data_IF_839141035942
#
_entry.id   IF_839141035942
#
_cell.length_a   1.000
_cell.length_b   1.000
_cell.length_c   1.000
_cell.angle_alpha   90.00
_cell.angle_beta   90.00
_cell.angle_gamma   90.00
#
_symmetry.space_group_name_H-M   'P 1'
#
loop_
_entity.id
_entity.type
_entity.pdbx_description
1 polymer ?
#
# COMPACT_ATOMS: atom_id res chain seq x y z
N UNK A 1 9.85 25.57 -4.02
CA UNK A 1 8.54 25.37 -4.03
C UNK A 1 8.56 24.30 -2.57
N UNK A 2 8.39 24.60 -1.44
CA UNK A 2 8.05 23.57 -0.04
C UNK A 2 7.24 22.33 -0.31
N UNK A 3 7.10 21.29 -0.35
CA UNK A 3 6.58 20.09 -0.53
C UNK A 3 5.64 20.11 0.89
N UNK A 4 4.88 20.67 1.06
CA UNK A 4 3.96 20.76 2.22
C UNK A 4 3.63 18.98 2.61
N UNK A 5 3.88 19.01 3.61
CA UNK A 5 3.78 17.49 4.25
C UNK A 5 2.48 16.72 3.65
N UNK A 6 2.32 16.02 2.36
CA UNK A 6 1.42 15.20 1.99
C UNK A 6 1.42 14.01 2.57
N UNK A 7 1.77 14.28 4.04
CA UNK A 7 1.13 13.06 5.24
C UNK A 7 -0.09 14.02 5.72
N UNK A 8 -1.09 14.10 5.26
CA UNK A 8 -2.21 14.31 6.25
C UNK A 8 -2.41 13.17 6.87
N UNK A 9 -3.29 13.80 8.28
CA UNK A 9 -3.09 12.88 9.09
C UNK A 9 -3.90 10.91 8.83
N UNK A 10 -4.14 10.91 7.49
CA UNK A 10 -5.01 9.54 6.92
C UNK A 10 -4.43 9.42 5.41
N UNK A 11 -3.89 10.16 5.00
CA UNK A 11 -3.47 10.46 3.98
C UNK A 11 -1.54 10.56 3.46
N UNK A 12 -1.29 9.24 3.23
CA UNK A 12 0.15 8.77 2.91
C UNK A 12 0.42 8.88 1.50
N UNK A 13 2.14 9.36 1.14
CA UNK A 13 2.33 9.13 -0.57
C UNK A 13 2.94 7.62 -0.09
N UNK A 14 3.02 6.93 -0.96
CA UNK A 14 4.00 5.50 -1.14
C UNK A 14 4.97 5.69 -1.92
N UNK A 15 4.34 5.96 -3.30
CA UNK A 15 5.70 6.14 -4.36
C UNK A 15 4.95 7.34 -5.01
N UNK A 16 5.79 7.96 -6.39
CA UNK A 16 5.91 9.45 -7.10
C UNK A 16 4.35 9.19 -7.73
N UNK A 17 3.90 7.97 -8.00
CA UNK A 17 2.82 7.59 -8.54
C UNK A 17 1.30 7.06 -7.92
N UNK A 18 2.06 7.03 -6.74
CA UNK A 18 0.61 5.65 -5.80
C UNK A 18 0.31 6.80 -4.26
N UNK A 19 -0.71 6.90 -3.97
CA UNK A 19 -1.08 7.13 -2.66
C UNK A 19 -1.90 6.47 -1.97
N UNK A 20 -1.85 6.27 -0.81
CA UNK A 20 -3.04 5.51 0.04
C UNK A 20 -3.53 6.51 0.97
N UNK A 21 -4.87 5.92 1.58
CA UNK A 21 -5.56 6.44 2.83
C UNK A 21 -6.03 5.18 3.57
N UNK A 22 -5.82 5.14 4.48
CA UNK A 22 -6.25 4.11 5.69
C UNK A 22 -7.65 4.05 6.81
N UNK A 23 -8.03 3.37 7.61
CA UNK A 23 -8.64 3.59 8.06
C UNK A 23 -8.49 1.72 9.30
N UNK A 24 -8.63 2.35 10.46
CA UNK A 24 -8.17 1.12 11.38
C UNK A 24 -6.86 1.64 12.34
N UNK A 25 -6.01 0.88 13.04
CA UNK A 25 -5.08 0.38 13.90
C UNK A 25 -4.05 1.59 13.73
N UNK A 26 -3.76 2.84 13.42
CA UNK A 26 -2.62 3.94 13.05
C UNK A 26 -1.56 2.86 13.03
N UNK A 27 -0.78 2.64 14.31
CA UNK A 27 0.53 1.50 14.38
C UNK A 27 0.70 0.55 13.60
N UNK A 28 -0.37 -0.01 12.99
CA UNK A 28 -0.27 -1.18 12.01
C UNK A 28 -0.22 -0.41 10.52
N UNK A 29 -1.38 0.63 10.41
CA UNK A 29 -0.94 1.61 9.22
C UNK A 29 0.17 2.03 8.77
N UNK A 30 1.40 2.84 9.70
CA UNK A 30 2.40 3.19 9.53
C UNK A 30 3.64 1.98 9.24
N UNK A 31 3.35 0.60 10.20
CA UNK A 31 4.23 -0.44 9.50
C UNK A 31 4.34 -1.17 8.04
N UNK A 32 3.11 -1.04 7.74
CA UNK A 32 2.37 -1.52 6.46
C UNK A 32 2.67 -0.24 5.44
N UNK A 33 2.50 0.68 5.63
CA UNK A 33 3.30 2.10 4.90
C UNK A 33 4.52 2.16 3.90
N UNK A 34 5.57 1.92 5.12
CA UNK A 34 6.89 1.65 5.25
C UNK A 34 7.23 0.36 4.63
N UNK A 35 6.32 -0.88 4.90
CA UNK A 35 6.45 -1.85 3.82
C UNK A 35 6.23 -1.55 2.20
N UNK A 36 4.95 -1.03 1.90
CA UNK A 36 4.83 -0.26 0.67
C UNK A 36 5.60 0.49 0.25
N UNK A 37 6.50 1.62 0.89
CA UNK A 37 7.75 2.33 0.72
C UNK A 37 8.58 1.18 -0.24
N UNK A 38 8.77 0.43 1.20
CA UNK A 38 10.57 -0.44 0.23
C UNK A 38 10.04 -1.17 -0.23
N UNK A 39 9.02 -1.72 -1.17
CA UNK A 39 8.38 -2.70 -1.86
C UNK A 39 8.50 -1.92 -3.42
N UNK A 40 8.06 -0.40 -3.34
CA UNK A 40 7.90 0.16 -4.68
C UNK A 40 8.79 0.18 -4.93
N UNK A 41 9.85 0.88 -3.75
CA UNK A 41 11.46 1.48 -4.52
C UNK A 41 12.10 0.00 -4.46
N UNK A 42 12.16 -0.64 -3.99
CA UNK A 42 12.96 -2.33 -4.97
C UNK A 42 12.26 -2.67 -6.22
N UNK A 43 11.03 -2.71 -6.59
CA UNK A 43 10.43 -2.77 -8.02
C UNK A 43 11.21 -2.18 -8.48
N UNK A 44 11.07 -1.15 -8.42
CA UNK A 44 11.82 0.62 -9.12
C UNK A 44 13.49 0.08 -9.36
N UNK A 45 13.81 -0.36 -8.22
CA UNK A 45 14.95 -0.66 -8.54
C UNK A 45 15.73 -1.57 -9.23
N UNK A 46 14.58 -2.48 -9.32
CA UNK A 46 15.26 -4.33 -10.22
C UNK A 46 14.95 -4.01 -11.40
N UNK A 47 13.45 -3.73 -11.44
CA UNK A 47 13.06 -3.30 -13.13
C UNK A 47 13.40 -1.99 -13.37
N UNK A 48 13.41 -0.78 -13.02
CA UNK A 48 13.70 0.62 -13.48
C UNK A 48 12.82 1.18 -14.00
N UNK A 49 11.39 0.60 -13.26
CA UNK A 49 10.50 1.36 -14.01
C UNK A 49 9.09 1.05 -12.99
N UNK A 50 8.14 2.16 -13.22
CA UNK A 50 7.40 2.43 -11.74
C UNK A 50 6.42 1.33 -11.44
N UNK A 51 6.40 0.83 -10.30
CA UNK A 51 5.69 -0.82 -10.36
C UNK A 51 4.20 -0.12 -10.35
N UNK A 52 3.34 -1.24 -11.32
CA UNK A 52 2.15 -1.26 -11.22
C UNK A 52 1.11 -1.14 -9.80
N UNK A 53 0.10 -0.21 -9.95
CA UNK A 53 -0.54 -0.05 -9.05
C UNK A 53 -1.30 -1.46 -8.18
N UNK A 54 -1.67 -1.84 -9.44
CA UNK A 54 -2.33 -3.39 -8.65
C UNK A 54 -1.27 -4.54 -7.85
N UNK A 55 -0.13 -4.34 -8.97
CA UNK A 55 1.17 -5.53 -8.18
C UNK A 55 1.90 -4.61 -6.57
N UNK A 56 1.34 -3.57 -6.30
CA UNK A 56 1.95 -2.87 -4.87
C UNK A 56 0.31 -3.15 -4.20
N UNK A 57 -0.63 -3.27 -4.42
CA UNK A 57 -1.51 -3.63 -3.87
C UNK A 57 -1.46 -5.48 -3.31
N UNK A 58 -1.50 -5.96 -4.84
CA UNK A 58 -1.25 -7.47 -4.17
C UNK A 58 -0.12 -7.64 -3.11
N UNK A 59 0.96 -7.04 -3.30
CA UNK A 59 2.25 -7.38 -2.33
C UNK A 59 1.35 -6.43 -0.78
N UNK A 60 1.07 -5.63 -0.89
CA UNK A 60 0.36 -5.61 0.64
C UNK A 60 -0.79 -6.31 1.23
N UNK A 61 -1.71 -6.77 0.40
CA UNK A 61 -2.43 -8.20 0.91
C UNK A 61 -1.90 -8.97 1.08
N UNK A 62 -0.73 -9.86 0.41
CA UNK A 62 0.37 -10.99 0.62
C UNK A 62 0.99 -10.57 1.87
N UNK A 63 1.25 -9.71 2.53
CA UNK A 63 1.68 -9.20 3.58
C UNK A 63 0.84 -9.79 4.46
N UNK A 64 -0.43 -8.93 4.29
CA UNK A 64 -1.35 -9.18 5.40
C UNK A 64 -1.64 -10.25 5.62
N UNK A 65 -2.31 -11.53 4.72
CA UNK A 65 -2.48 -12.46 4.65
C UNK A 65 -1.67 -13.69 5.56
N UNK A 66 -0.32 -13.14 5.08
CA UNK A 66 0.36 -14.00 5.95
C UNK A 66 0.19 -14.17 7.62
N UNK A 67 -0.19 -13.10 8.26
CA UNK A 67 -0.61 -12.64 9.54
C UNK A 67 -2.09 -13.20 9.89
N UNK A 68 -2.64 -13.77 8.45
CA UNK A 68 -4.05 -14.43 9.06
C UNK A 68 -3.90 -16.20 8.71
N UNK A 69 -2.90 -16.53 8.33
CA UNK A 69 -2.36 -18.13 7.89
C UNK A 69 -1.69 -18.75 8.89
N UNK A 70 -0.26 -17.69 9.21
CA UNK A 70 1.16 -18.00 10.03
C UNK A 70 1.03 -17.22 10.95
N UNK A 71 2.58 -17.67 11.65
CA UNK A 71 2.84 -17.19 13.13
C UNK A 71 2.06 -16.81 14.53
N UNK A 72 0.66 -17.10 14.41
CA UNK A 72 -0.32 -16.98 15.62
C UNK A 72 -0.41 -15.43 16.30
N UNK A 73 -0.69 -14.68 15.66
CA UNK A 73 -0.24 -13.10 16.16
C UNK A 73 -1.63 -12.75 15.46
N UNK A 74 -2.02 -11.37 15.82
CA UNK A 74 -2.47 -11.37 15.54
C UNK A 74 -2.64 -10.27 14.05
N UNK A 75 -3.53 -10.45 13.21
CA UNK A 75 -3.68 -10.07 11.89
C UNK A 75 -3.65 -8.45 11.63
N UNK A 76 -2.95 -7.42 10.94
CA UNK A 76 -2.85 -5.94 10.86
C UNK A 76 -4.21 -5.76 10.78
N UNK A 77 -4.91 -4.76 11.51
CA UNK A 77 -5.94 -4.06 11.93
C UNK A 77 -6.42 -2.97 11.10
N UNK A 78 -5.98 -2.76 9.89
CA UNK A 78 -6.07 -2.04 8.68
C UNK A 78 -6.45 -2.37 7.22
N UNK A 79 -7.27 -1.54 6.80
CA UNK A 79 -8.09 -1.60 5.23
C UNK A 79 -7.21 -0.25 4.87
N UNK A 80 -6.97 -0.34 3.58
CA UNK A 80 -6.13 1.05 2.63
C UNK A 80 -6.91 1.13 1.37
N UNK A 81 -6.91 2.03 1.35
CA UNK A 81 -7.49 2.63 0.06
C UNK A 81 -6.51 3.29 -0.55
N UNK A 82 -6.37 2.61 -2.10
CA UNK A 82 -4.80 2.43 -2.89
C UNK A 82 -5.69 3.79 -3.70
N UNK A 83 -4.85 4.29 -4.12
CA UNK A 83 -4.70 5.17 -5.65
C UNK A 83 -3.68 5.52 -6.52
N UNK A 84 -3.43 5.21 -7.41
CA UNK A 84 -2.53 5.76 -8.40
C UNK A 84 -2.64 5.37 -9.87
N UNK A 85 -1.80 6.42 -10.45
CA UNK A 85 -1.58 5.56 -11.92
C UNK A 85 -0.55 4.91 -12.83
N UNK A 86 -0.79 4.24 -13.60
CA UNK A 86 0.14 2.93 -13.95
C UNK A 86 0.05 3.44 -15.64
N UNK A 87 0.88 3.07 -16.60
CA UNK A 87 0.38 2.61 -17.90
C UNK A 87 -0.61 1.70 -18.91
N UNK A 88 -0.39 1.16 -17.95
CA UNK A 88 -1.37 -0.47 -18.21
C UNK A 88 -2.95 0.09 -17.82
N UNK A 89 -3.46 0.56 -16.68
CA UNK A 89 -4.80 0.65 -16.36
C UNK A 89 -4.91 2.11 -16.06
N UNK A 90 -4.15 2.83 -16.50
CA UNK A 90 -4.49 4.64 -15.87
C UNK A 90 -5.04 4.80 -14.69
N UNK A 91 -5.71 5.89 -14.33
CA UNK A 91 -5.98 5.72 -12.65
C UNK A 91 -6.96 4.62 -11.95
N UNK A 92 -6.31 4.56 -11.08
CA UNK A 92 -6.86 2.87 -9.88
C UNK A 92 -6.79 3.67 -8.97
N UNK A 93 -7.92 2.87 -8.08
CA UNK A 93 -8.02 2.49 -7.13
C UNK A 93 -8.54 1.34 -6.21
N UNK A 94 -7.89 1.06 -5.29
CA UNK A 94 -8.27 -0.43 -4.75
C UNK A 94 -8.51 -0.42 -3.42
N UNK A 95 -9.44 -1.22 -2.76
CA UNK A 95 -9.77 -1.30 -1.00
C UNK A 95 -8.99 -2.21 -0.76
N UNK A 96 -8.38 -2.73 0.03
CA UNK A 96 -7.60 -3.87 0.73
C UNK A 96 -8.37 -3.88 1.87
N UNK A 97 -8.55 -5.47 2.56
CA UNK A 97 -8.97 -5.79 3.77
C UNK A 97 -7.74 -6.19 4.84
N UNK A 98 -8.73 -6.60 6.30
CA UNK A 98 -7.10 -7.57 6.89
C UNK A 98 -7.03 -8.75 6.64
N UNK A 99 -8.23 -9.33 5.73
CA UNK A 99 -7.64 -10.48 5.56
C UNK A 99 -6.72 -10.46 4.42
N UNK A 100 -6.34 -10.04 4.02
CA UNK A 100 -5.73 -9.84 2.44
C UNK A 100 -6.22 -10.00 1.53
N UNK A 101 -7.90 -9.77 1.77
CA UNK A 101 -8.35 -9.52 0.19
C UNK A 101 -8.44 -8.09 -0.41
N UNK A 102 -8.57 -8.34 -1.54
CA UNK A 102 -8.66 -6.82 -2.63
C UNK A 102 -9.43 -6.71 -3.42
N UNK A 103 -10.17 -5.57 -3.90
CA UNK A 103 -11.27 -5.08 -4.72
C UNK A 103 -10.53 -4.00 -5.41
N UNK A 104 -10.90 -3.47 -7.00
CA UNK A 104 -10.74 -2.51 -7.74
C UNK A 104 -12.27 -1.56 -7.42
#
# INVERSE_FOLDING_TARGET
MQDRHISGEKVFKLANHIGCSVAGVTSDAYTLVNYARLTAQRNYYTFQTPMAVEDLCKAICDEKQVFTQYGGVRPYGVSFLLAGWDRYHGYQLYSTEPSGDFSA
#
